data_IF_226159858901
#
_entry.id   IF_226159858901
#
_cell.length_a   1.000
_cell.length_b   1.000
_cell.length_c   1.000
_cell.angle_alpha   90.00
_cell.angle_beta   90.00
_cell.angle_gamma   90.00
#
_symmetry.space_group_name_H-M   'P 1'
#
loop_
_entity.id
_entity.type
_entity.pdbx_description
1 polymer ?
#
# COMPACT_ATOMS: atom_id res chain seq x y z
N UNK A 1 -4.26 1.36 -4.37
CA UNK A 1 -5.68 2.10 -5.26
C UNK A 1 -5.63 3.73 -3.92
N UNK A 2 -5.71 3.56 -2.73
CA UNK A 2 -5.53 4.09 -1.95
C UNK A 2 -4.19 4.75 -1.58
N UNK A 3 -3.33 4.63 -1.64
CA UNK A 3 -1.79 5.04 -1.74
C UNK A 3 -1.51 5.41 -3.20
N UNK A 4 -2.62 5.52 -3.99
CA UNK A 4 -2.20 5.62 -5.90
C UNK A 4 -2.94 7.02 -5.58
N UNK A 5 -3.92 7.50 -5.17
CA UNK A 5 -4.58 8.46 -5.85
C UNK A 5 -5.85 8.78 -4.53
N UNK A 6 -5.36 8.75 -3.36
CA UNK A 6 -6.32 8.48 -2.11
C UNK A 6 -5.61 9.89 -1.45
N UNK A 7 -4.36 10.14 -1.71
CA UNK A 7 -3.41 11.25 -1.10
C UNK A 7 -4.35 12.68 -0.44
N UNK A 8 -4.75 12.96 -1.82
CA UNK A 8 -5.83 14.30 -1.50
C UNK A 8 -6.42 14.23 -0.87
N UNK A 9 -7.21 12.86 -0.60
CA UNK A 9 -8.01 12.76 0.17
C UNK A 9 -7.86 12.94 1.55
N UNK A 10 -6.82 12.12 1.95
CA UNK A 10 -6.19 12.15 3.38
C UNK A 10 -6.14 13.52 3.40
N UNK A 11 -5.90 14.11 3.13
CA UNK A 11 -4.96 15.71 3.58
C UNK A 11 -6.25 16.21 3.28
N UNK A 12 -7.53 16.17 2.77
CA UNK A 12 -8.98 17.27 3.10
C UNK A 12 -9.08 16.61 4.10
N UNK A 13 -9.02 15.39 4.81
CA UNK A 13 -9.65 14.77 6.30
C UNK A 13 -8.40 14.63 7.25
N UNK A 14 -7.22 15.36 7.35
CA UNK A 14 -6.21 16.05 8.03
C UNK A 14 -5.10 15.16 8.28
N UNK A 15 -5.57 14.25 7.60
CA UNK A 15 -4.29 13.05 7.75
C UNK A 15 -3.09 13.17 6.64
N UNK A 16 -1.69 13.29 6.97
CA UNK A 16 -0.22 13.08 6.35
C UNK A 16 -0.74 11.60 5.72
N UNK A 17 -0.45 11.94 4.34
CA UNK A 17 -0.35 11.20 3.31
C UNK A 17 1.26 10.09 3.74
N UNK A 18 1.43 8.58 3.40
CA UNK A 18 2.92 8.28 3.57
C UNK A 18 3.42 8.36 2.98
N UNK A 19 4.79 8.86 2.82
CA UNK A 19 5.70 9.00 1.97
C UNK A 19 5.91 7.74 1.04
N UNK A 20 6.14 7.80 -0.48
CA UNK A 20 6.42 6.92 -1.69
C UNK A 20 7.48 5.93 -1.18
N UNK A 21 8.44 6.08 -0.14
CA UNK A 21 9.69 4.89 0.07
C UNK A 21 8.69 3.95 0.78
N UNK A 22 7.90 4.27 1.54
CA UNK A 22 6.95 4.00 2.61
C UNK A 22 6.37 2.95 2.46
N UNK A 23 5.42 3.54 1.09
CA UNK A 23 4.47 2.60 0.26
C UNK A 23 4.81 1.85 -0.51
N UNK A 24 6.33 1.97 -0.78
CA UNK A 24 7.13 1.18 -1.88
C UNK A 24 7.43 0.04 -0.73
N UNK A 25 7.87 0.07 0.36
CA UNK A 25 8.56 -0.73 1.36
C UNK A 25 7.10 -2.13 1.58
N UNK A 26 6.02 -1.19 2.22
CA UNK A 26 4.63 -1.82 2.16
C UNK A 26 4.42 -2.86 1.37
N UNK A 27 4.60 -2.22 0.17
CA UNK A 27 3.96 -3.10 -1.50
C UNK A 27 5.01 -4.31 -1.73
N UNK A 28 5.98 -4.04 -1.25
CA UNK A 28 7.11 -5.08 -1.53
C UNK A 28 6.79 -6.01 -0.46
N UNK A 29 7.03 -6.22 0.76
CA UNK A 29 6.10 -6.54 1.99
C UNK A 29 5.17 -7.47 1.62
N UNK A 30 4.08 -7.10 1.15
CA UNK A 30 3.26 -7.82 0.70
C UNK A 30 2.81 -8.93 -0.52
N UNK A 31 4.03 -8.16 -1.21
CA UNK A 31 4.63 -9.30 -2.54
C UNK A 31 5.01 -10.49 -2.12
N UNK A 32 5.86 -10.10 -1.07
CA UNK A 32 6.41 -11.50 -0.16
C UNK A 32 5.66 -12.24 0.57
N UNK A 33 4.92 -11.64 1.55
CA UNK A 33 4.39 -12.42 2.35
C UNK A 33 2.66 -12.85 2.38
N UNK A 34 2.28 -11.61 1.48
CA UNK A 34 0.87 -12.22 1.10
C UNK A 34 0.18 -12.85 -0.09
N UNK A 35 0.31 -14.48 0.86
CA UNK A 35 -0.09 -15.63 -0.59
C UNK A 35 -1.38 -16.10 -0.54
N UNK A 36 -1.99 -16.40 -1.53
CA UNK A 36 -3.35 -17.55 -1.48
C UNK A 36 -3.24 -19.30 -0.77
N UNK A 37 -3.59 -19.38 -0.63
CA UNK A 37 -4.21 -21.18 0.04
C UNK A 37 -3.18 -21.84 -0.87
N UNK A 38 -3.11 -21.84 -2.23
CA UNK A 38 -2.59 -22.24 -3.39
C UNK A 38 -1.10 -21.97 -3.35
N UNK A 39 -0.45 -21.04 -2.06
CA UNK A 39 1.11 -20.77 -2.37
C UNK A 39 1.33 -19.67 -2.95
N UNK A 40 0.40 -19.05 -4.28
CA UNK A 40 1.00 -17.85 -5.11
C UNK A 40 0.55 -16.53 -4.81
N UNK A 41 1.34 -15.70 -4.78
CA UNK A 41 1.32 -14.42 -4.56
C UNK A 41 -0.13 -13.47 -5.26
N UNK A 42 -0.79 -13.17 -4.47
CA UNK A 42 -2.14 -12.67 -4.62
C UNK A 42 -1.97 -10.86 -4.98
N UNK A 43 -0.58 -10.63 -4.71
CA UNK A 43 -0.60 -8.88 -4.52
C UNK A 43 0.85 -8.66 -5.55
#
# INVERSE_FOLDING_TARGET
WAYTSGDTMALDLDYIPMPDNVVKLIQNSWKSNIKGADGKAIY
#
